data_IF_708944438426
#
_entry.id   IF_708944438426
#
_cell.length_a   1.000
_cell.length_b   1.000
_cell.length_c   1.000
_cell.angle_alpha   90.00
_cell.angle_beta   90.00
_cell.angle_gamma   90.00
#
_symmetry.space_group_name_H-M   'P 1'
#
loop_
_entity.id
_entity.type
_entity.pdbx_description
1 polymer ?
#
# COMPACT_ATOMS: atom_id res chain seq x y z
N UNK A 1 25.14 35.08 -63.90
CA UNK A 1 24.11 36.09 -64.53
C UNK A 1 22.62 35.94 -64.37
N UNK A 2 21.60 36.60 -64.36
CA UNK A 2 20.50 36.45 -64.09
C UNK A 2 20.29 36.25 -62.44
N UNK A 3 19.68 36.99 -61.45
CA UNK A 3 18.90 37.74 -60.61
C UNK A 3 17.69 37.59 -61.06
N UNK A 4 16.78 38.05 -59.79
CA UNK A 4 15.36 38.44 -60.26
C UNK A 4 15.09 37.19 -60.02
N UNK A 5 13.32 37.21 -59.69
CA UNK A 5 12.79 37.91 -58.80
C UNK A 5 11.90 37.22 -57.91
N UNK A 6 11.39 38.42 -56.31
CA UNK A 6 10.31 38.11 -55.42
C UNK A 6 9.59 38.60 -55.62
N UNK A 7 8.28 37.67 -54.95
CA UNK A 7 6.82 38.52 -54.26
C UNK A 7 6.68 38.56 -53.01
N UNK A 8 6.36 39.31 -51.86
CA UNK A 8 5.92 39.24 -50.95
C UNK A 8 4.23 38.88 -50.71
N UNK A 9 3.75 37.88 -49.81
CA UNK A 9 2.83 39.23 -49.04
C UNK A 9 2.41 39.27 -47.60
N UNK A 10 2.70 40.44 -47.07
CA UNK A 10 1.44 40.51 -46.10
C UNK A 10 1.33 39.76 -44.79
N UNK A 11 1.16 40.43 -43.52
CA UNK A 11 0.70 40.01 -42.27
C UNK A 11 -0.59 40.41 -41.83
N UNK A 12 -1.94 39.74 -41.35
CA UNK A 12 -3.34 40.55 -40.80
C UNK A 12 -2.83 40.47 -39.21
N UNK A 13 -2.17 41.66 -39.00
CA UNK A 13 -2.68 42.57 -37.05
C UNK A 13 -4.34 41.75 -37.02
N UNK A 14 -4.23 41.41 -35.95
CA UNK A 14 -5.40 40.61 -35.28
C UNK A 14 -5.59 41.43 -34.02
N UNK A 15 -5.42 42.53 -33.12
CA UNK A 15 -5.89 42.61 -32.04
C UNK A 15 -8.04 43.01 -31.30
N UNK A 16 -7.99 41.89 -30.97
CA UNK A 16 -9.11 42.11 -30.31
C UNK A 16 -9.26 40.95 -28.55
N UNK A 17 -9.42 41.12 -27.62
CA UNK A 17 -10.43 40.21 -26.97
C UNK A 17 -9.85 40.97 -25.12
N UNK A 18 -11.04 42.25 -25.02
CA UNK A 18 -12.20 42.73 -23.89
C UNK A 18 -11.98 41.72 -22.67
N UNK A 19 -12.03 42.98 -22.02
CA UNK A 19 -12.62 43.15 -21.00
C UNK A 19 -12.93 41.98 -19.84
N UNK A 20 -12.25 41.35 -19.09
CA UNK A 20 -12.94 40.39 -17.70
C UNK A 20 -12.81 41.00 -16.04
N UNK A 21 -14.26 41.24 -15.65
CA UNK A 21 -14.29 42.10 -14.52
C UNK A 21 -13.45 41.44 -13.00
N UNK A 22 -13.19 42.94 -12.54
CA UNK A 22 -12.96 42.82 -10.92
C UNK A 22 -13.85 42.65 -10.00
N UNK A 23 -14.49 41.67 -8.95
CA UNK A 23 -15.37 41.56 -8.47
C UNK A 23 -14.78 41.41 -7.13
N UNK A 24 -14.47 41.98 -5.91
CA UNK A 24 -15.27 41.85 -4.69
C UNK A 24 -14.71 40.39 -3.95
N UNK A 25 -14.37 40.40 -2.65
CA UNK A 25 -13.99 39.57 -1.64
C UNK A 25 -15.03 39.41 -0.56
N UNK A 26 -15.49 38.46 -0.24
CA UNK A 26 -15.73 37.82 1.47
C UNK A 26 -17.32 37.43 1.70
N UNK A 27 -17.35 36.27 3.06
CA UNK A 27 -18.22 35.43 3.47
C UNK A 27 -18.91 34.41 2.73
N UNK A 28 -19.43 33.33 3.36
CA UNK A 28 -19.37 33.12 4.35
C UNK A 28 -19.13 31.43 5.34
N UNK A 29 -19.78 31.24 6.13
CA UNK A 29 -18.82 29.93 6.91
C UNK A 29 -20.01 28.87 7.17
N UNK A 30 -19.42 27.75 7.27
CA UNK A 30 -20.40 26.33 7.42
C UNK A 30 -19.78 25.68 8.64
N UNK A 31 -21.18 25.64 9.47
CA UNK A 31 -21.16 24.29 10.56
C UNK A 31 -20.76 22.95 10.66
N UNK A 32 -19.87 22.28 11.70
CA UNK A 32 -20.22 21.61 12.03
C UNK A 32 -20.51 19.87 11.41
N UNK A 33 -19.50 18.82 11.86
CA UNK A 33 -20.82 17.65 13.06
C UNK A 33 -19.43 17.87 14.42
N UNK A 34 -20.32 17.26 15.32
CA UNK A 34 -19.46 16.04 16.55
C UNK A 34 -20.31 15.47 16.22
N UNK A 35 -19.82 14.15 16.47
CA UNK A 35 -19.47 13.86 18.18
C UNK A 35 -17.70 13.14 18.83
N UNK A 36 -17.53 12.42 19.50
CA UNK A 36 -18.23 12.01 20.74
C UNK A 36 -17.76 12.32 21.88
N UNK A 37 -18.52 11.69 22.92
CA UNK A 37 -18.03 11.72 24.62
C UNK A 37 -16.39 10.46 25.02
N UNK A 38 -15.69 11.24 25.71
CA UNK A 38 -14.58 10.18 26.14
C UNK A 38 -14.94 10.60 27.58
N UNK A 39 -15.41 9.43 28.17
CA UNK A 39 -15.54 9.84 30.01
C UNK A 39 -14.40 8.74 30.59
N UNK A 40 -13.61 9.28 31.47
CA UNK A 40 -12.93 8.93 32.24
C UNK A 40 -12.94 7.89 33.24
N UNK A 41 -12.69 7.17 34.27
CA UNK A 41 -13.19 6.53 35.28
C UNK A 41 -13.06 6.85 36.56
N UNK A 42 -14.06 6.60 37.25
CA UNK A 42 -14.21 6.98 38.67
C UNK A 42 -13.89 6.24 39.57
N UNK A 43 -12.77 6.13 40.96
CA UNK A 43 -12.45 4.99 41.60
C UNK A 43 -13.62 5.41 42.88
N UNK A 44 -13.62 4.28 43.47
CA UNK A 44 -14.92 4.47 44.66
C UNK A 44 -13.88 4.39 45.78
N UNK A 45 -14.30 5.06 47.08
CA UNK A 45 -12.96 4.65 48.23
C UNK A 45 -13.53 4.13 49.14
N UNK A 46 -12.18 3.69 49.74
CA UNK A 46 -12.11 2.52 51.01
C UNK A 46 -12.08 3.80 52.37
N UNK A 47 -12.63 3.62 53.43
CA UNK A 47 -12.56 3.15 55.14
C UNK A 47 -13.87 3.08 55.54
N UNK A 48 -13.97 2.49 56.68
CA UNK A 48 -13.96 3.01 57.94
C UNK A 48 -13.68 1.46 58.76
N UNK A 49 -12.51 1.12 59.66
CA UNK A 49 -13.07 0.58 61.22
C UNK A 49 -13.09 1.56 62.47
N UNK A 50 -12.40 1.17 63.57
CA UNK A 50 -12.54 0.14 63.94
C UNK A 50 -12.89 0.25 66.00
N UNK A 51 -12.08 -0.77 66.39
CA UNK A 51 -12.46 -0.59 68.10
C UNK A 51 -13.78 -1.45 68.41
N UNK A 52 -13.70 -1.71 69.98
CA UNK A 52 -13.11 -2.61 71.19
C UNK A 52 -13.93 -2.61 72.19
N UNK A 53 -13.83 -3.37 73.19
CA UNK A 53 -13.02 -4.40 73.82
C UNK A 53 -13.85 -4.80 74.77
N UNK A 54 -13.78 -6.36 75.02
CA UNK A 54 -14.39 -6.58 76.30
C UNK A 54 -15.23 -7.22 76.82
N UNK A 55 -16.16 -7.46 78.28
CA UNK A 55 -15.55 -8.97 78.80
C UNK A 55 -16.82 -9.06 79.72
N UNK A 56 -16.82 -9.77 80.34
CA UNK A 56 -17.72 -9.95 81.85
C UNK A 56 -19.25 -10.46 81.28
N UNK A 57 -19.77 -11.50 82.25
CA UNK A 57 -19.40 -12.35 83.58
C UNK A 57 -20.37 -13.91 82.98
N UNK A 58 -20.16 -14.68 83.99
CA UNK A 58 -20.95 -15.71 85.09
C UNK A 58 -21.93 -16.92 83.96
N UNK A 59 -21.01 -18.05 84.37
CA UNK A 59 -21.61 -19.00 84.81
C UNK A 59 -22.58 -18.55 85.61
N UNK A 60 -23.57 -19.65 86.28
CA UNK A 60 -24.13 -21.63 86.45
C UNK A 60 -25.04 -21.94 86.30
N UNK A 61 -24.61 -23.15 86.34
CA UNK A 61 -25.58 -24.29 86.66
C UNK A 61 -27.00 -24.86 86.22
N UNK A 62 -27.41 -26.30 86.53
CA UNK A 62 -28.59 -27.28 86.13
C UNK A 62 -29.22 -27.04 85.04
N UNK A 63 -28.95 -28.34 84.09
CA UNK A 63 -29.95 -29.22 83.83
C UNK A 63 -30.43 -30.36 85.08
N UNK A 64 -31.59 -30.82 84.56
CA UNK A 64 -32.09 -31.77 83.53
C UNK A 64 -33.93 -31.91 83.66
N UNK A 65 -34.42 -31.52 82.00
CA UNK A 65 -35.48 -32.35 82.25
C UNK A 65 -36.61 -32.55 81.00
N UNK A 66 -35.93 -33.08 79.43
CA UNK A 66 -36.55 -33.93 79.06
C UNK A 66 -38.05 -34.51 78.73
N UNK A 67 -38.86 -34.27 77.88
CA UNK A 67 -39.66 -35.06 77.25
C UNK A 67 -40.51 -34.62 75.88
N UNK A 68 -40.48 -35.18 74.54
CA UNK A 68 -40.89 -35.31 73.94
C UNK A 68 -40.59 -35.03 72.07
N UNK A 69 -39.99 -35.58 71.45
CA UNK A 69 -40.87 -37.17 70.72
C UNK A 69 -41.63 -36.25 69.51
N UNK A 70 -41.78 -36.44 68.66
CA UNK A 70 -40.93 -37.06 67.26
C UNK A 70 -40.21 -36.81 65.93
N UNK A 71 -39.49 -37.05 65.79
CA UNK A 71 -39.38 -37.05 63.93
C UNK A 71 -39.71 -36.72 63.05
N UNK A 72 -39.02 -36.27 61.98
CA UNK A 72 -38.25 -37.01 61.17
C UNK A 72 -37.39 -35.77 60.59
N UNK A 73 -36.53 -35.57 59.33
CA UNK A 73 -35.65 -36.79 58.98
C UNK A 73 -34.26 -36.57 58.74
N UNK A 74 -33.78 -37.34 57.73
CA UNK A 74 -32.13 -37.64 57.30
C UNK A 74 -31.62 -36.62 56.66
N UNK A 75 -30.18 -36.15 57.34
CA UNK A 75 -29.50 -35.53 56.27
C UNK A 75 -28.76 -36.65 55.62
N UNK A 76 -29.25 -36.96 54.45
CA UNK A 76 -28.47 -38.23 53.63
C UNK A 76 -28.37 -37.64 53.01
N UNK A 77 -26.97 -36.65 52.98
CA UNK A 77 -26.44 -35.31 51.82
C UNK A 77 -25.01 -35.84 51.33
N UNK A 78 -24.14 -36.70 51.91
CA UNK A 78 -23.01 -37.55 51.29
C UNK A 78 -22.93 -37.52 49.60
N UNK A 79 -24.41 -38.70 49.28
CA UNK A 79 -24.15 -38.81 48.08
C UNK A 79 -24.22 -37.74 47.13
N UNK A 80 -25.27 -36.36 47.86
CA UNK A 80 -25.38 -35.25 46.60
C UNK A 80 -23.90 -34.34 46.87
N UNK A 81 -22.82 -34.63 47.93
CA UNK A 81 -21.64 -33.77 47.54
C UNK A 81 -20.49 -34.87 46.74
N UNK A 82 -20.65 -36.05 46.91
CA UNK A 82 -19.47 -36.72 46.37
C UNK A 82 -20.43 -36.81 44.45
N UNK A 83 -22.10 -36.81 44.51
CA UNK A 83 -22.41 -36.70 42.76
C UNK A 83 -22.10 -35.03 42.46
N UNK A 84 -21.93 -33.99 43.08
CA UNK A 84 -21.37 -32.71 42.64
C UNK A 84 -19.70 -32.89 42.33
N UNK A 85 -18.79 -33.33 43.09
CA UNK A 85 -17.54 -34.15 43.67
C UNK A 85 -17.10 -34.74 41.92
N UNK A 86 -17.96 -35.40 42.06
CA UNK A 86 -17.85 -36.70 40.67
C UNK A 86 -18.44 -36.18 39.37
N UNK A 87 -19.34 -34.97 39.29
CA UNK A 87 -19.43 -34.34 38.21
C UNK A 87 -18.23 -33.12 37.97
N UNK A 88 -17.99 -32.20 39.08
CA UNK A 88 -17.02 -31.33 39.07
C UNK A 88 -15.60 -32.04 38.27
N UNK A 89 -14.98 -33.30 38.96
CA UNK A 89 -14.15 -34.07 38.01
C UNK A 89 -14.21 -34.64 36.98
N UNK A 90 -15.45 -34.65 36.60
CA UNK A 90 -15.76 -34.79 35.41
C UNK A 90 -15.21 -33.99 34.34
N UNK A 91 -15.74 -32.68 35.34
CA UNK A 91 -15.75 -31.65 34.05
C UNK A 91 -14.38 -31.46 33.89
N UNK A 92 -13.89 -31.28 34.59
CA UNK A 92 -12.32 -30.77 34.88
C UNK A 92 -11.74 -31.94 34.14
N UNK A 93 -12.13 -33.19 33.61
CA UNK A 93 -11.67 -34.62 32.96
C UNK A 93 -12.34 -34.02 31.47
N UNK A 94 -12.81 -33.23 31.02
CA UNK A 94 -13.22 -32.94 29.38
C UNK A 94 -11.77 -32.32 28.79
N UNK A 95 -11.45 -33.08 27.85
CA UNK A 95 -10.01 -32.29 27.60
C UNK A 95 -11.08 -31.04 26.53
N UNK A 96 -9.94 -29.80 27.26
CA UNK A 96 -10.33 -29.01 25.94
C UNK A 96 -10.24 -28.73 24.47
N UNK A 97 -11.10 -28.62 23.81
CA UNK A 97 -10.82 -29.11 22.50
C UNK A 97 -10.04 -27.93 21.92
N UNK A 98 -9.10 -28.52 21.22
CA UNK A 98 -7.96 -27.98 20.77
C UNK A 98 -8.48 -27.21 19.95
N UNK A 99 -8.38 -25.94 19.32
CA UNK A 99 -9.34 -25.25 18.46
C UNK A 99 -8.61 -25.33 16.88
N UNK A 100 -9.28 -25.82 16.26
CA UNK A 100 -9.28 -26.55 14.94
C UNK A 100 -8.85 -25.87 14.03
N UNK A 101 -7.37 -25.34 13.32
CA UNK A 101 -7.33 -24.46 12.64
C UNK A 101 -7.42 -25.35 11.17
N UNK A 102 -8.66 -24.47 10.55
CA UNK A 102 -8.75 -24.45 9.48
C UNK A 102 -8.05 -23.86 8.10
N UNK A 103 -7.10 -24.09 7.87
CA UNK A 103 -6.53 -24.01 6.70
C UNK A 103 -6.74 -24.02 5.60
N UNK A 104 -6.73 -22.81 5.14
CA UNK A 104 -7.36 -22.57 3.73
C UNK A 104 -6.86 -23.22 2.59
N UNK A 105 -7.14 -24.10 1.49
CA UNK A 105 -5.61 -24.41 0.07
C UNK A 105 -5.39 -22.78 -0.26
N UNK A 106 -5.76 -21.87 -0.36
CA UNK A 106 -5.25 -20.52 -0.51
C UNK A 106 -3.85 -20.13 -0.05
N UNK A 107 -4.08 -20.44 1.63
CA UNK A 107 -2.96 -20.41 2.72
C UNK A 107 -1.67 -21.76 2.79
N UNK A 108 -1.94 -22.52 1.77
CA UNK A 108 -1.14 -23.81 2.08
C UNK A 108 -0.78 -23.79 0.85
N UNK A 109 -1.31 -23.47 -0.55
CA UNK A 109 -0.65 -23.23 -2.01
C UNK A 109 -1.06 -22.17 -2.71
N UNK A 110 0.00 -22.08 -3.69
CA UNK A 110 0.01 -20.31 -4.60
C UNK A 110 -0.47 -21.21 -5.98
N UNK A 111 -1.43 -20.65 -6.95
CA UNK A 111 -1.26 -20.91 -8.45
C UNK A 111 -0.07 -20.92 -8.96
N UNK A 112 0.11 -22.17 -9.65
CA UNK A 112 1.21 -22.10 -10.71
C UNK A 112 1.14 -21.74 -11.70
N UNK A 113 2.06 -20.07 -12.19
CA UNK A 113 1.90 -19.09 -12.73
C UNK A 113 1.08 -17.76 -11.86
N UNK A 114 0.50 -18.07 -11.31
CA UNK A 114 0.31 -16.72 -10.26
C UNK A 114 1.87 -15.67 -9.40
N UNK A 115 2.77 -15.69 -10.53
CA UNK A 115 4.07 -14.88 -9.72
C UNK A 115 3.60 -13.08 -10.43
N UNK A 116 4.74 -12.61 -10.10
CA UNK A 116 4.67 -11.21 -10.00
C UNK A 116 5.24 -11.13 -11.40
N UNK A 117 4.66 -9.82 -12.45
CA UNK A 117 5.20 -9.98 -13.82
C UNK A 117 5.72 -8.45 -13.67
N UNK A 118 6.79 -8.49 -13.68
CA UNK A 118 7.72 -7.12 -14.12
C UNK A 118 8.08 -6.69 -14.98
N UNK A 119 7.29 -5.82 -15.93
CA UNK A 119 7.78 -4.59 -17.10
C UNK A 119 8.44 -3.89 -17.17
N UNK A 120 9.76 -3.77 -18.30
CA UNK A 120 10.24 -2.79 -18.08
C UNK A 120 10.81 -1.95 -19.13
N UNK A 121 11.42 -0.64 -19.16
CA UNK A 121 11.47 0.27 -20.52
C UNK A 121 12.72 1.18 -19.92
N UNK A 122 12.80 1.61 -21.22
CA UNK A 122 14.00 3.00 -20.83
C UNK A 122 13.30 4.08 -21.31
N UNK A 123 13.50 5.08 -20.52
CA UNK A 123 13.08 6.21 -20.48
C UNK A 123 13.53 7.51 -20.31
N UNK A 124 13.25 9.11 -20.66
CA UNK A 124 13.76 10.07 -20.06
C UNK A 124 13.71 10.88 -19.16
N UNK A 125 13.87 11.43 -18.03
CA UNK A 125 13.63 12.20 -17.17
C UNK A 125 14.24 13.59 -17.55
N UNK A 126 13.56 14.67 -17.46
CA UNK A 126 13.76 16.26 -18.14
C UNK A 126 13.20 16.82 -16.85
N UNK A 127 13.62 18.08 -17.06
CA UNK A 127 13.39 19.55 -15.92
C UNK A 127 14.16 19.25 -14.66
N UNK A 128 15.12 18.78 -14.82
CA UNK A 128 16.11 18.58 -14.02
C UNK A 128 17.06 19.56 -13.85
N UNK A 129 17.39 20.15 -12.38
CA UNK A 129 18.15 21.62 -12.02
C UNK A 129 20.06 21.30 -12.43
N UNK A 130 19.89 20.73 -13.43
CA UNK A 130 21.62 20.61 -13.81
C UNK A 130 22.49 19.17 -13.29
N UNK A 131 21.84 18.30 -12.77
CA UNK A 131 21.67 17.25 -11.70
C UNK A 131 21.93 16.24 -13.13
N UNK A 132 20.83 15.94 -14.07
CA UNK A 132 21.13 15.18 -15.47
C UNK A 132 22.43 14.50 -15.72
N UNK A 133 22.32 13.89 -16.57
CA UNK A 133 23.25 13.66 -17.56
C UNK A 133 24.40 14.24 -18.21
N UNK A 134 25.93 14.03 -17.88
CA UNK A 134 26.36 14.90 -18.92
C UNK A 134 27.53 14.34 -19.29
N UNK A 135 28.12 14.70 -20.27
CA UNK A 135 28.82 14.00 -21.39
C UNK A 135 28.93 14.02 -22.47
N UNK A 136 30.13 14.33 -23.96
CA UNK A 136 30.30 14.50 -25.04
C UNK A 136 29.96 13.05 -26.04
N UNK A 137 30.45 11.86 -25.45
CA UNK A 137 29.27 10.72 -25.56
C UNK A 137 28.01 10.15 -25.27
N UNK A 138 27.42 10.48 -25.82
CA UNK A 138 25.97 10.25 -24.73
C UNK A 138 25.35 8.69 -25.43
N UNK A 139 24.66 8.25 -24.42
CA UNK A 139 24.38 7.30 -25.33
C UNK A 139 22.83 7.52 -26.01
N UNK A 140 21.87 8.64 -24.84
CA UNK A 140 21.03 9.74 -24.47
C UNK A 140 20.51 10.21 -25.88
N UNK A 141 21.94 10.97 -25.94
CA UNK A 141 21.90 12.14 -27.56
C UNK A 141 21.11 10.49 -28.66
N UNK A 142 21.20 9.61 -29.08
CA UNK A 142 20.68 9.14 -29.84
C UNK A 142 19.25 8.56 -29.48
N UNK A 143 19.18 8.41 -28.55
CA UNK A 143 17.60 7.88 -27.82
C UNK A 143 16.81 9.19 -27.53
N UNK A 144 17.36 10.48 -27.08
CA UNK A 144 16.57 11.40 -27.59
C UNK A 144 16.35 11.89 -28.82
N UNK A 145 17.22 11.61 -30.05
CA UNK A 145 17.20 12.13 -31.25
C UNK A 145 15.93 11.39 -32.17
N UNK A 146 16.36 9.78 -31.71
CA UNK A 146 14.98 8.88 -32.02
C UNK A 146 13.40 9.43 -31.72
N UNK A 147 13.40 9.30 -30.52
CA UNK A 147 12.41 10.60 -29.74
C UNK A 147 11.77 11.80 -30.62
N UNK A 148 12.63 12.49 -30.38
CA UNK A 148 12.53 13.61 -31.37
C UNK A 148 11.92 13.56 -32.90
N UNK A 149 12.95 12.60 -33.69
CA UNK A 149 12.83 12.50 -34.94
C UNK A 149 11.22 11.98 -35.09
N UNK A 150 10.58 10.83 -34.37
CA UNK A 150 9.70 10.29 -34.40
C UNK A 150 8.22 11.50 -34.25
N UNK A 151 8.65 12.05 -33.17
CA UNK A 151 7.70 13.33 -32.93
C UNK A 151 7.48 14.64 -33.83
N UNK A 152 8.43 14.12 -34.98
CA UNK A 152 8.14 15.67 -36.05
C UNK A 152 9.11 16.70 -35.82
N UNK A 153 9.53 16.94 -34.87
CA UNK A 153 10.26 17.81 -34.48
C UNK A 153 12.28 17.79 -34.25
N UNK A 154 13.12 17.79 -35.14
CA UNK A 154 14.04 17.24 -35.44
C UNK A 154 14.71 18.61 -33.85
N UNK A 155 15.41 18.30 -33.13
CA UNK A 155 15.98 19.14 -32.46
C UNK A 155 17.72 19.48 -33.26
N UNK A 156 18.05 20.61 -33.52
CA UNK A 156 18.74 21.17 -34.03
C UNK A 156 20.50 20.76 -33.30
N UNK A 157 20.35 21.04 -32.53
CA UNK A 157 21.53 20.87 -31.62
C UNK A 157 21.37 19.78 -30.46
N UNK A 158 21.68 18.94 -30.67
CA UNK A 158 21.60 17.47 -29.55
C UNK A 158 23.01 17.79 -27.83
N UNK A 159 24.17 18.82 -28.54
CA UNK A 159 24.73 19.18 -28.08
C UNK A 159 24.57 19.82 -26.80
N UNK A 160 23.53 21.04 -27.14
CA UNK A 160 22.98 21.88 -26.59
C UNK A 160 21.96 21.51 -25.01
N UNK A 161 20.85 20.29 -25.76
CA UNK A 161 20.63 19.49 -24.26
C UNK A 161 21.63 18.90 -23.59
N UNK A 162 22.54 18.35 -24.07
CA UNK A 162 23.50 17.67 -23.42
C UNK A 162 24.55 18.61 -22.26
N UNK A 163 24.97 20.03 -22.65
CA UNK A 163 25.32 20.76 -22.18
C UNK A 163 24.50 21.27 -20.65
N UNK A 164 23.20 21.24 -21.08
CA UNK A 164 22.00 21.84 -19.80
C UNK A 164 21.95 20.65 -18.88
N UNK A 165 22.68 19.75 -18.72
CA UNK A 165 22.48 18.68 -17.70
C UNK A 165 20.79 18.73 -17.58
N UNK A 166 19.78 18.89 -17.98
CA UNK A 166 18.62 18.75 -18.04
C UNK A 166 17.66 17.96 -17.85
N UNK A 167 18.22 16.67 -17.97
CA UNK A 167 17.75 15.48 -18.97
C UNK A 167 18.80 14.10 -18.65
N UNK A 168 17.89 12.94 -18.13
CA UNK A 168 18.96 12.05 -17.76
C UNK A 168 18.04 10.68 -18.08
N UNK A 169 18.80 9.73 -18.79
CA UNK A 169 18.70 8.35 -19.42
C UNK A 169 18.42 7.58 -17.56
N UNK A 170 16.63 6.75 -18.11
CA UNK A 170 16.08 6.19 -16.89
C UNK A 170 16.24 4.77 -17.09
N UNK A 171 16.13 3.58 -16.38
CA UNK A 171 15.42 2.35 -16.81
C UNK A 171 13.83 2.74 -15.60
N UNK A 172 13.11 2.66 -16.64
CA UNK A 172 11.83 2.65 -15.90
C UNK A 172 11.19 1.01 -15.19
N UNK A 173 10.73 0.69 -14.19
CA UNK A 173 10.32 -0.37 -14.12
C UNK A 173 9.31 -0.72 -12.99
N UNK A 174 8.03 -1.32 -13.53
CA UNK A 174 6.72 -1.40 -13.08
C UNK A 174 6.26 -2.99 -12.49
N UNK A 175 6.11 -3.33 -10.93
CA UNK A 175 5.83 -4.93 -10.73
C UNK A 175 4.01 -4.62 -11.22
N UNK A 176 3.68 -5.42 -11.60
CA UNK A 176 2.65 -6.36 -12.40
C UNK A 176 1.59 -6.88 -10.72
N UNK A 177 0.67 -7.12 -10.15
CA UNK A 177 0.59 -7.83 -8.90
C UNK A 177 0.33 -9.24 -9.60
N UNK A 178 0.11 -10.59 -9.11
CA UNK A 178 -0.16 -11.72 -9.34
C UNK A 178 -1.29 -12.07 -9.98
N UNK A 179 -2.21 -11.26 -9.61
CA UNK A 179 -3.40 -11.61 -10.69
C UNK A 179 -3.31 -11.26 -11.86
N UNK A 180 -2.23 -10.35 -12.31
CA UNK A 180 -2.08 -9.07 -13.37
C UNK A 180 -2.32 -7.95 -13.32
N UNK A 181 -3.04 -7.26 -14.65
CA UNK A 181 -3.67 -6.33 -14.78
C UNK A 181 -4.38 -6.03 -16.01
N UNK A 182 -5.37 -5.43 -16.36
CA UNK A 182 -6.07 -5.06 -17.40
C UNK A 182 -5.48 -3.76 -17.94
N UNK A 183 -6.17 -3.35 -19.80
CA UNK A 183 -5.74 -2.41 -20.01
C UNK A 183 -6.75 -1.61 -19.62
N UNK A 184 -6.10 -0.08 -19.15
CA UNK A 184 -6.49 1.20 -18.72
C UNK A 184 -5.98 0.66 -17.30
N UNK A 185 -5.80 -0.51 -16.94
CA UNK A 185 -5.58 -0.07 -15.33
C UNK A 185 -4.25 0.31 -14.70
N UNK A 186 -3.87 1.12 -13.73
CA UNK A 186 -2.86 2.04 -13.46
C UNK A 186 -1.48 1.69 -12.60
N UNK A 187 -0.61 1.76 -12.70
CA UNK A 187 0.58 1.25 -11.96
C UNK A 187 1.49 1.99 -11.58
N UNK A 188 1.93 2.09 -9.73
CA UNK A 188 3.52 2.55 -9.85
C UNK A 188 4.32 2.57 -10.64
N UNK A 189 5.25 3.49 -11.07
CA UNK A 189 6.66 2.97 -11.23
C UNK A 189 7.87 3.13 -10.94
N UNK A 190 9.24 2.40 -10.80
CA UNK A 190 10.08 2.98 -10.48
C UNK A 190 11.10 3.46 -11.11
N UNK A 191 11.47 4.39 -11.08
CA UNK A 191 12.79 4.74 -12.14
C UNK A 191 13.67 5.36 -11.08
N UNK A 192 15.31 4.75 -12.11
CA UNK A 192 16.41 4.72 -11.90
C UNK A 192 17.42 4.98 -12.97
N UNK A 193 18.43 6.13 -12.64
CA UNK A 193 18.96 6.61 -13.27
C UNK A 193 20.08 5.69 -14.37
N UNK A 194 20.43 5.24 -15.35
CA UNK A 194 20.96 4.77 -15.63
C UNK A 194 22.88 4.96 -16.05
N UNK A 195 22.86 6.74 -16.21
CA UNK A 195 23.92 6.77 -16.69
C UNK A 195 24.96 7.87 -15.25
N UNK A 196 24.78 9.25 -16.03
CA UNK A 196 25.92 10.14 -15.30
C UNK A 196 25.08 11.21 -14.07
N UNK A 197 23.53 11.26 -14.40
CA UNK A 197 23.32 11.79 -13.41
C UNK A 197 23.18 11.48 -12.25
N UNK A 198 23.23 12.85 -11.06
CA UNK A 198 23.17 12.47 -9.44
C UNK A 198 21.87 12.61 -9.40
N UNK A 199 21.39 13.30 -9.53
CA UNK A 199 19.80 13.40 -8.74
C UNK A 199 18.58 13.59 -9.94
N UNK A 200 17.08 12.92 -9.63
CA UNK A 200 16.47 12.99 -10.54
C UNK A 200 15.63 13.52 -9.90
N UNK A 201 15.45 14.32 -8.69
CA UNK A 201 13.97 14.74 -7.73
C UNK A 201 13.42 15.92 -8.54
N UNK A 202 12.44 16.24 -8.54
CA UNK A 202 11.79 17.39 -9.32
C UNK A 202 11.77 17.14 -10.87
N UNK A 203 12.18 16.06 -11.05
CA UNK A 203 11.79 15.97 -12.66
C UNK A 203 10.71 15.20 -13.11
N UNK A 204 10.71 15.22 -14.30
CA UNK A 204 9.23 14.32 -15.06
C UNK A 204 9.85 13.89 -16.31
N UNK A 205 8.98 12.40 -16.17
CA UNK A 205 9.42 11.20 -16.72
C UNK A 205 8.68 11.49 -18.13
N UNK A 206 9.32 11.38 -19.16
CA UNK A 206 8.98 11.88 -20.64
C UNK A 206 8.17 10.00 -21.01
N UNK A 207 7.04 9.96 -21.77
CA UNK A 207 6.26 8.80 -22.20
C UNK A 207 7.20 7.46 -22.43
N UNK A 208 7.30 6.83 -21.81
CA UNK A 208 8.50 5.25 -21.83
C UNK A 208 7.57 4.13 -21.66
N UNK A 209 7.36 3.72 -23.12
CA UNK A 209 6.76 2.23 -23.63
C UNK A 209 7.62 0.85 -23.03
N UNK A 210 6.44 0.11 -21.83
CA UNK A 210 6.88 -0.83 -21.17
C UNK A 210 7.09 -2.11 -21.85
N UNK A 211 7.79 -2.73 -21.74
CA UNK A 211 8.14 -4.16 -22.33
C UNK A 211 7.48 -5.28 -21.66
N UNK A 212 7.28 -6.45 -22.07
CA UNK A 212 7.30 -7.63 -20.83
C UNK A 212 8.58 -8.06 -20.86
N UNK A 213 8.62 -9.28 -19.87
CA UNK A 213 10.27 -9.92 -18.98
C UNK A 213 10.56 -10.97 -20.19
N UNK A 214 9.82 -11.10 -21.15
CA UNK A 214 10.08 -11.59 -22.51
C UNK A 214 10.48 -11.13 -23.89
N UNK A 215 11.74 -11.27 -24.38
CA UNK A 215 12.09 -11.24 -25.50
C UNK A 215 10.73 -11.21 -26.68
N UNK A 216 10.76 -9.89 -27.79
CA UNK A 216 10.04 -10.46 -28.69
C UNK A 216 8.53 -10.03 -28.13
N UNK A 217 8.08 -9.73 -26.91
CA UNK A 217 6.77 -9.33 -26.59
C UNK A 217 6.79 -7.83 -26.69
N UNK A 218 5.26 -7.09 -27.70
CA UNK A 218 5.11 -5.76 -27.31
C UNK A 218 5.67 -5.08 -26.28
N UNK A 219 4.74 -3.96 -26.81
CA UNK A 219 4.68 -2.94 -25.48
C UNK A 219 3.28 -3.21 -24.35
N UNK A 220 3.16 -3.18 -23.12
CA UNK A 220 1.99 -3.59 -22.88
C UNK A 220 1.87 -2.49 -21.68
N UNK A 221 2.73 -1.29 -21.38
CA UNK A 221 2.56 -0.27 -20.90
C UNK A 221 3.12 0.86 -21.10
N UNK A 222 2.74 2.38 -21.11
CA UNK A 222 3.35 3.21 -21.07
C UNK A 222 3.38 4.04 -19.84
N UNK A 223 4.82 4.45 -19.72
CA UNK A 223 5.04 4.87 -18.07
C UNK A 223 5.23 6.43 -18.22
N UNK A 224 4.26 7.79 -17.55
CA UNK A 224 5.21 8.90 -17.57
C UNK A 224 4.47 9.80 -16.26
N UNK A 225 5.12 10.53 -16.33
CA UNK A 225 4.89 11.61 -14.79
C UNK A 225 5.62 11.83 -14.06
N UNK A 226 5.73 12.82 -13.05
CA UNK A 226 6.52 13.26 -11.92
C UNK A 226 7.25 12.61 -11.41
N UNK A 227 8.35 12.88 -11.40
CA UNK A 227 9.35 12.10 -10.22
C UNK A 227 9.30 11.99 -8.78
N UNK A 228 8.49 11.26 -7.75
CA UNK A 228 8.94 11.98 -6.64
C UNK A 228 10.28 10.48 -6.13
N UNK A 229 11.43 11.68 -5.64
CA UNK A 229 12.38 10.88 -3.94
C UNK A 229 11.72 11.04 -3.51
N UNK A 230 11.94 9.38 -2.58
CA UNK A 230 11.33 9.06 -1.27
C UNK A 230 12.26 9.38 -0.30
N UNK A 231 13.64 9.16 -0.88
CA UNK A 231 14.87 9.06 0.17
C UNK A 231 16.12 9.77 -0.35
N UNK A 232 15.95 11.04 0.53
CA UNK A 232 17.17 12.03 0.04
C UNK A 232 18.79 11.57 -0.34
N UNK A 233 19.23 10.27 0.44
CA UNK A 233 20.38 9.37 0.31
C UNK A 233 20.00 8.51 -0.92
N UNK A 234 19.52 8.50 -1.78
CA UNK A 234 18.99 7.71 -2.95
C UNK A 234 18.20 8.47 -3.77
N UNK A 235 18.64 9.83 -4.22
CA UNK A 235 18.70 10.75 -5.08
C UNK A 235 18.21 10.38 -6.56
N UNK A 236 19.17 9.49 -6.93
CA UNK A 236 19.48 8.77 -8.07
C UNK A 236 18.19 7.13 -8.32
N UNK A 237 17.16 7.62 -7.39
CA UNK A 237 16.04 6.41 -7.52
C UNK A 237 14.82 7.27 -7.30
N UNK A 238 13.73 7.57 -7.54
CA UNK A 238 12.30 7.66 -7.47
C UNK A 238 11.23 7.00 -7.75
N UNK A 239 9.97 7.15 -7.81
CA UNK A 239 8.92 6.98 -8.11
C UNK A 239 7.65 7.91 -8.91
N UNK A 240 7.12 7.26 -9.65
CA UNK A 240 6.10 7.74 -10.64
C UNK A 240 4.90 7.33 -10.06
N UNK A 241 3.94 7.82 -8.98
CA UNK A 241 2.45 7.49 -8.36
C UNK A 241 1.83 7.28 -9.97
N UNK A 242 1.05 5.97 -10.18
CA UNK A 242 0.13 5.82 -10.71
C UNK A 242 0.84 6.00 -12.46
N UNK A 243 1.92 6.21 -12.77
CA UNK A 243 2.75 6.61 -13.85
C UNK A 243 2.55 5.50 -14.73
N UNK A 244 2.45 4.23 -15.08
CA UNK A 244 2.33 3.40 -15.87
C UNK A 244 0.51 3.26 -16.09
N UNK A 245 0.12 3.25 -17.25
CA UNK A 245 -0.76 2.74 -17.75
C UNK A 245 -0.83 1.44 -18.61
N UNK A 246 -1.48 0.50 -18.21
CA UNK A 246 -1.29 -0.70 -19.46
C UNK A 246 -2.30 -0.25 -20.62
N UNK A 247 -1.99 -0.87 -21.72
CA UNK A 247 -2.48 -0.96 -23.44
C UNK A 247 -2.92 -1.80 -23.43
N UNK A 248 -2.76 -2.89 -22.71
CA UNK A 248 -3.35 -4.35 -23.39
C UNK A 248 -3.11 -5.21 -21.71
N UNK A 249 -3.92 -5.95 -21.94
CA UNK A 249 -3.65 -7.30 -20.46
C UNK A 249 -2.82 -8.00 -20.24
N UNK A 250 -2.05 -7.75 -19.09
CA UNK A 250 -0.87 -8.62 -18.64
C UNK A 250 -1.65 -9.68 -17.40
N UNK A 251 -2.34 -10.17 -17.96
CA UNK A 251 -2.76 -11.39 -16.96
C UNK A 251 -1.91 -12.76 -17.15
N UNK A 252 -1.76 -13.32 -16.00
CA UNK A 252 -1.11 -14.38 -15.85
C UNK A 252 -1.92 -15.68 -15.93
N UNK A 253 -2.64 -16.09 -16.62
CA UNK A 253 -3.61 -16.70 -16.57
C UNK A 253 -3.27 -17.96 -16.49
N UNK A 254 -3.61 -19.26 -16.27
CA UNK A 254 -3.49 -20.77 -16.04
C UNK A 254 -4.66 -20.87 -17.24
N UNK A 255 -3.65 -21.19 -18.11
CA UNK A 255 -4.70 -22.11 -19.34
C UNK A 255 -4.46 -23.42 -19.35
N UNK A 256 -6.28 -23.40 -19.77
CA UNK A 256 -6.65 -25.05 -19.52
C UNK A 256 -7.66 -25.81 -18.65
N UNK A 257 -8.15 -26.48 -18.48
CA UNK A 257 -9.66 -27.07 -17.65
C UNK A 257 -8.88 -27.40 -16.34
N UNK A 258 -7.43 -27.03 -16.30
CA UNK A 258 -6.59 -28.20 -14.81
C UNK A 258 -4.96 -26.23 -14.98
N UNK A 259 -5.20 -26.91 -13.15
CA UNK A 259 -4.48 -25.42 -12.67
C UNK A 259 -3.48 -26.45 -11.87
N UNK A 260 -2.17 -26.34 -11.31
CA UNK A 260 -1.37 -26.95 -11.02
C UNK A 260 -0.93 -25.45 -9.68
N UNK A 261 -1.52 -26.19 -8.51
CA UNK A 261 -0.98 -26.11 -7.22
C UNK A 261 0.56 -25.98 -6.90
N UNK A 262 1.04 -24.83 -6.37
CA UNK A 262 2.38 -25.06 -5.76
C UNK A 262 2.64 -24.40 -4.11
N UNK A 263 2.33 -26.01 -3.26
CA UNK A 263 2.29 -26.09 -2.07
C UNK A 263 3.82 -25.52 -2.24
N UNK A 264 3.63 -24.43 -0.70
CA UNK A 264 4.88 -24.13 0.19
C UNK A 264 5.35 -25.32 0.43
N UNK A 265 7.10 -25.15 0.88
CA UNK A 265 7.96 -25.86 1.28
C UNK A 265 7.55 -26.96 2.94
N UNK A 266 6.84 -25.57 3.87
CA UNK A 266 6.59 -26.28 4.91
C UNK A 266 5.17 -26.79 4.71
N UNK A 267 4.24 -26.89 3.48
CA UNK A 267 3.54 -27.95 3.80
C UNK A 267 3.51 -29.18 2.83
N UNK A 268 4.32 -29.19 1.89
CA UNK A 268 4.88 -30.68 1.29
C UNK A 268 5.68 -31.29 2.60
N UNK A 269 5.06 -32.01 3.00
CA UNK A 269 5.28 -33.93 4.04
C UNK A 269 6.12 -34.72 3.28
N UNK A 270 6.98 -34.75 4.01
CA UNK A 270 8.00 -35.79 3.90
C UNK A 270 7.39 -37.14 4.01
#
# INVERSE_FOLDING_TARGET
>A
MHSLDTPHPDAPTGVDRQHAHHTDPRRAPSRRPQPASTLEPKPVRKDRAPRDLEAFIESPADAPSASRRRLADRPSRPIATLFALALAALLWLTPAASPAHAATVRELARIQGEARSTILGLGLVVGLPGTGDSGKEHPVARVVAEVLRNMGNPVADIDELARSNSAALVMVTCEIPAGGGREQDTFDVRVSVMHTATDISGGTLLIAPLRGPLPGQGVYAFASGEVVVEDAARSTIGIVRQGAQLVRDLVNEVRGPTFNLVLEPQFAGH
#
